data_IF_043253750990
#
_entry.id   IF_043253750990
#
_cell.length_a   1.000
_cell.length_b   1.000
_cell.length_c   1.000
_cell.angle_alpha   90.00
_cell.angle_beta   90.00
_cell.angle_gamma   90.00
#
_symmetry.space_group_name_H-M   'P 1'
#
loop_
_entity.id
_entity.type
_entity.pdbx_description
1 polymer ?
#
# COMPACT_ATOMS: atom_id res chain seq x y z
N UNK A 1 -48.38 -9.40 -9.78
CA UNK A 1 -47.12 -9.77 -9.19
C UNK A 1 -45.81 -9.23 -10.48
N UNK A 2 -45.80 -8.26 -11.18
CA UNK A 2 -45.00 -8.10 -11.94
C UNK A 2 -44.09 -6.89 -11.71
N UNK A 3 -45.14 -5.86 -10.94
CA UNK A 3 -44.60 -4.54 -10.42
C UNK A 3 -43.93 -4.66 -9.01
N UNK A 4 -43.42 -5.81 -8.33
CA UNK A 4 -42.56 -5.93 -7.10
C UNK A 4 -41.43 -5.65 -7.56
N UNK A 5 -40.78 -6.93 -8.42
CA UNK A 5 -39.77 -7.23 -9.00
C UNK A 5 -38.88 -5.78 -9.67
N UNK A 6 -39.51 -4.83 -9.88
CA UNK A 6 -38.98 -3.17 -10.30
C UNK A 6 -38.86 -2.24 -9.22
N UNK A 7 -38.98 -2.47 -8.41
CA UNK A 7 -39.01 -1.84 -7.14
C UNK A 7 -37.59 -2.59 -6.35
N UNK A 8 -37.50 -3.84 -6.84
CA UNK A 8 -36.02 -4.56 -5.86
C UNK A 8 -34.94 -3.79 -6.96
N UNK A 9 -35.23 -3.52 -8.35
CA UNK A 9 -33.88 -3.52 -9.41
C UNK A 9 -33.57 -1.95 -8.74
N UNK A 10 -34.15 -0.88 -8.49
CA UNK A 10 -34.11 0.34 -7.70
C UNK A 10 -32.92 0.50 -6.56
N UNK A 11 -33.33 -0.24 -5.70
CA UNK A 11 -32.83 -0.62 -4.26
C UNK A 11 -30.99 -1.00 -4.41
N UNK A 12 -30.79 -1.26 -5.54
CA UNK A 12 -28.87 -2.07 -5.57
C UNK A 12 -28.32 -0.43 -6.23
N UNK A 13 -29.01 0.29 -6.69
CA UNK A 13 -28.55 1.82 -7.03
C UNK A 13 -27.47 2.67 -6.79
N UNK A 14 -27.80 2.84 -5.22
CA UNK A 14 -27.49 4.18 -4.47
C UNK A 14 -26.38 3.72 -3.48
N UNK A 15 -25.71 2.69 -3.54
CA UNK A 15 -24.45 2.69 -2.72
C UNK A 15 -23.43 2.80 -3.39
N UNK A 16 -22.85 3.58 -3.98
CA UNK A 16 -21.76 3.73 -4.62
C UNK A 16 -21.17 5.54 -4.50
N UNK A 17 -21.67 6.24 -3.51
CA UNK A 17 -20.49 7.68 -3.41
C UNK A 17 -19.95 7.23 -2.21
N UNK A 18 -18.40 6.62 -2.39
CA UNK A 18 -17.24 6.74 -1.47
C UNK A 18 -17.08 8.18 -0.88
N UNK A 19 -17.70 8.48 0.06
CA UNK A 19 -17.46 9.97 0.75
C UNK A 19 -15.97 9.97 0.90
N UNK A 20 -15.15 10.85 -0.53
CA UNK A 20 -14.28 11.10 -0.16
C UNK A 20 -13.97 12.27 0.89
N UNK A 21 -14.45 12.69 2.26
CA UNK A 21 -14.36 13.89 2.97
C UNK A 21 -14.17 13.08 3.86
N UNK A 22 -12.48 13.17 4.44
CA UNK A 22 -11.79 12.63 5.02
C UNK A 22 -10.80 13.51 5.56
N UNK A 23 -10.54 14.49 6.65
CA UNK A 23 -9.89 15.26 7.40
C UNK A 23 -8.47 15.00 7.10
N UNK A 24 -7.55 15.42 6.30
CA UNK A 24 -5.82 15.70 5.86
C UNK A 24 -5.76 14.07 5.63
N UNK A 25 -5.20 14.26 4.17
CA UNK A 25 -4.79 13.98 3.05
C UNK A 25 -2.94 13.18 3.54
N UNK A 26 -2.91 12.98 4.68
CA UNK A 26 -1.61 12.59 5.75
C UNK A 26 -2.11 11.12 5.97
N UNK A 27 -1.13 9.91 5.52
CA UNK A 27 -1.59 8.72 5.85
C UNK A 27 -1.54 8.71 7.31
N UNK A 28 -2.05 8.02 8.23
CA UNK A 28 -1.32 7.68 9.36
C UNK A 28 -0.05 6.86 9.59
N UNK A 29 0.42 6.96 10.87
CA UNK A 29 2.19 6.20 10.44
C UNK A 29 1.58 4.68 10.52
N UNK A 30 1.18 4.04 10.78
CA UNK A 30 1.00 2.49 11.21
C UNK A 30 0.55 2.43 9.00
N UNK A 31 0.11 3.32 8.56
CA UNK A 31 -0.22 2.67 7.20
C UNK A 31 1.16 3.36 6.44
N UNK A 32 1.49 4.08 7.01
CA UNK A 32 2.66 4.59 6.03
C UNK A 32 3.94 3.85 6.26
N UNK A 33 4.22 2.90 7.55
CA UNK A 33 4.96 1.95 8.44
C UNK A 33 4.43 0.35 7.03
N UNK A 34 3.64 0.30 6.91
CA UNK A 34 2.86 -0.60 6.15
C UNK A 34 2.94 -0.54 4.58
N UNK A 35 3.14 0.72 3.96
CA UNK A 35 3.20 0.91 2.70
C UNK A 35 4.74 0.53 2.65
N UNK A 36 6.09 1.23 3.27
CA UNK A 36 7.05 1.47 3.37
C UNK A 36 7.81 -0.04 3.03
N UNK A 37 7.07 -0.49 4.37
CA UNK A 37 7.71 -2.34 4.06
C UNK A 37 7.20 -3.08 2.53
N UNK A 38 6.16 -2.62 2.39
CA UNK A 38 5.52 -3.17 0.93
C UNK A 38 6.47 -3.06 -0.16
N UNK A 39 6.90 -1.71 -0.13
CA UNK A 39 7.60 -0.67 -1.12
C UNK A 39 9.41 -1.67 -1.23
N UNK A 40 9.71 -1.88 0.18
CA UNK A 40 11.30 -2.39 0.17
C UNK A 40 10.95 -4.07 -0.43
N UNK A 41 10.22 -4.54 0.23
CA UNK A 41 9.38 -6.03 -0.36
C UNK A 41 9.47 -6.23 -1.66
N UNK A 42 8.58 -5.52 -2.27
CA UNK A 42 8.26 -5.06 -3.93
C UNK A 42 9.52 -5.17 -4.72
N UNK A 43 10.43 -4.27 -3.84
CA UNK A 43 11.83 -3.30 -4.82
C UNK A 43 12.56 -4.71 -4.94
N UNK A 44 13.20 -5.71 -2.96
CA UNK A 44 13.71 -6.59 -2.99
C UNK A 44 13.30 -7.69 -4.27
N UNK A 45 11.76 -8.30 -4.08
CA UNK A 45 11.62 -9.20 -5.21
C UNK A 45 11.73 -8.92 -6.18
N UNK A 46 11.40 -7.26 -6.92
CA UNK A 46 11.81 -7.11 -8.47
C UNK A 46 13.57 -7.40 -8.77
N UNK A 47 14.19 -7.18 -7.52
CA UNK A 47 16.01 -7.21 -7.52
C UNK A 47 16.11 -8.07 -7.43
N UNK A 48 15.60 -9.19 -6.74
CA UNK A 48 15.70 -11.06 -7.28
C UNK A 48 15.29 -11.62 -8.42
N UNK A 49 14.59 -11.12 -9.68
CA UNK A 49 14.19 -11.19 -10.20
C UNK A 49 15.25 -11.56 -11.24
N UNK A 50 16.05 -12.38 -12.38
CA UNK A 50 16.84 -12.71 -13.26
C UNK A 50 16.13 -12.06 -14.38
N UNK A 51 15.61 -10.61 -14.50
CA UNK A 51 15.30 -9.92 -15.66
C UNK A 51 16.12 -8.62 -15.78
N UNK A 52 16.34 -8.03 -17.27
CA UNK A 52 17.01 -7.32 -17.85
C UNK A 52 16.47 -5.75 -16.98
N UNK A 53 17.40 -5.21 -16.90
CA UNK A 53 17.03 -3.71 -15.81
C UNK A 53 15.77 -2.80 -16.65
N UNK A 54 15.86 -2.83 -18.07
CA UNK A 54 15.09 -2.15 -18.67
C UNK A 54 13.47 -2.79 -18.56
N UNK A 55 13.47 -4.24 -18.45
CA UNK A 55 12.08 -4.87 -17.74
C UNK A 55 11.54 -4.51 -16.45
N UNK A 56 12.82 -4.57 -15.30
CA UNK A 56 12.34 -4.21 -14.54
C UNK A 56 12.17 -2.70 -14.28
N UNK A 57 12.08 -1.95 -14.43
CA UNK A 57 11.50 -0.79 -14.42
C UNK A 57 10.30 -0.30 -15.25
N UNK A 58 10.06 -1.26 -16.01
CA UNK A 58 8.73 -1.69 -16.11
C UNK A 58 7.68 -2.34 -15.15
N UNK A 59 8.26 -3.39 -15.00
CA UNK A 59 7.57 -3.91 -13.83
C UNK A 59 7.14 -3.58 -12.16
N UNK A 60 8.46 -2.96 -12.05
CA UNK A 60 8.38 -2.12 -10.47
C UNK A 60 6.93 -1.01 -10.49
N UNK A 61 7.10 -0.04 -11.38
CA UNK A 61 5.83 0.86 -11.69
C UNK A 61 4.12 -0.17 -10.91
N UNK A 62 4.63 -1.01 -11.82
CA UNK A 62 2.87 -1.92 -12.30
C UNK A 62 2.97 -2.35 -10.57
N UNK A 63 3.21 -3.03 -9.87
CA UNK A 63 3.49 -3.89 -8.73
C UNK A 63 3.68 -2.54 -7.25
N UNK A 64 4.51 -1.47 -7.47
CA UNK A 64 4.25 -0.31 -6.63
C UNK A 64 2.98 0.37 -6.39
N UNK A 65 1.82 0.46 -7.89
CA UNK A 65 0.55 0.47 -8.14
C UNK A 65 0.02 -0.15 -7.54
N UNK A 66 -0.23 -1.38 -7.45
CA UNK A 66 -0.74 -2.45 -6.93
C UNK A 66 -0.50 -2.47 -5.22
N UNK A 67 -0.26 -1.97 -4.98
CA UNK A 67 0.42 -1.49 -3.27
C UNK A 67 -0.73 -0.25 -2.93
N UNK A 68 -0.90 0.90 -3.74
CA UNK A 68 -1.60 1.87 -3.41
C UNK A 68 -3.39 1.30 -3.63
N UNK A 69 -3.59 0.79 -4.80
CA UNK A 69 -4.73 -0.08 -4.74
C UNK A 69 -5.10 -1.10 -3.74
N UNK A 70 -4.31 -1.87 -2.79
CA UNK A 70 -4.88 -2.34 -1.84
C UNK A 70 -4.94 -1.82 -0.71
N UNK A 71 -4.41 -0.57 -0.09
CA UNK A 71 -4.12 0.60 0.59
C UNK A 71 -5.37 1.25 0.19
N UNK A 72 -6.26 1.30 -0.81
CA UNK A 72 -7.27 1.95 -1.20
C UNK A 72 -7.21 3.91 -1.16
N UNK A 73 -5.46 3.87 -1.50
CA UNK A 73 -5.05 5.71 -1.56
C UNK A 73 -4.64 5.95 -3.38
N UNK A 74 -4.38 7.12 -3.52
CA UNK A 74 -4.03 7.30 -4.65
C UNK A 74 -2.51 7.16 -4.56
N UNK A 75 -1.97 7.31 -5.30
CA UNK A 75 -0.34 7.59 -5.67
C UNK A 75 -0.12 9.12 -4.67
N UNK A 76 -1.08 10.06 -5.15
CA UNK A 76 -0.69 11.13 -4.65
C UNK A 76 -0.50 11.75 -3.35
N UNK A 77 -1.32 10.58 -2.56
CA UNK A 77 -1.80 10.47 -1.16
C UNK A 77 -0.49 10.15 0.04
N UNK A 78 0.33 9.26 -0.81
CA UNK A 78 1.47 8.16 -0.29
C UNK A 78 2.55 9.67 -0.74
N UNK A 79 3.06 9.89 -1.82
CA UNK A 79 3.72 10.84 -2.16
C UNK A 79 3.66 12.36 -1.27
N UNK A 80 2.02 13.11 -1.01
CA UNK A 80 2.23 14.23 -0.05
C UNK A 80 2.16 13.58 1.54
N UNK A 81 1.92 12.32 2.05
CA UNK A 81 2.48 11.81 3.16
C UNK A 81 4.15 11.44 3.28
N UNK A 82 4.49 11.14 2.43
CA UNK A 82 6.06 11.30 2.57
C UNK A 82 6.92 12.55 2.66
N UNK A 83 6.37 13.55 2.01
CA UNK A 83 6.60 15.08 2.06
C UNK A 83 5.95 15.86 3.50
N UNK A 84 5.24 15.01 3.80
CA UNK A 84 5.13 15.35 5.21
C UNK A 84 6.03 14.92 6.00
N UNK A 85 6.54 13.34 6.71
CA UNK A 85 7.45 12.92 7.27
C UNK A 85 8.61 13.44 7.01
N UNK A 86 8.94 13.76 5.60
CA UNK A 86 10.27 14.52 5.74
C UNK A 86 10.57 15.38 5.90
N UNK A 87 9.86 16.20 6.06
CA UNK A 87 9.80 17.78 7.62
C UNK A 87 9.99 17.42 8.70
N UNK A 88 10.11 16.50 9.03
CA UNK A 88 10.49 16.23 10.81
C UNK A 88 11.55 15.03 10.40
N UNK A 89 12.50 14.86 10.56
CA UNK A 89 14.12 13.79 10.07
C UNK A 89 13.71 13.07 11.86
N UNK A 90 13.18 13.06 12.75
CA UNK A 90 13.37 12.13 14.07
C UNK A 90 12.13 11.79 13.85
N UNK A 91 10.82 12.22 13.24
CA UNK A 91 9.69 11.60 12.69
C UNK A 91 9.55 10.22 11.47
N UNK A 92 10.32 10.64 10.33
CA UNK A 92 10.97 10.12 9.42
C UNK A 92 11.91 8.58 9.96
N UNK A 93 12.59 8.87 10.65
CA UNK A 93 13.53 8.18 11.55
C UNK A 93 12.77 7.10 12.06
N UNK A 94 11.53 7.64 12.91
CA UNK A 94 10.92 7.08 13.78
C UNK A 94 10.07 5.68 12.93
N UNK A 95 9.69 6.04 12.26
CA UNK A 95 8.77 5.27 10.63
C UNK A 95 9.64 4.31 9.86
N UNK A 96 10.61 4.75 10.02
CA UNK A 96 11.61 3.62 9.03
C UNK A 96 12.36 2.84 10.19
N UNK A 97 12.63 2.85 11.16
CA UNK A 97 12.67 1.75 12.79
C UNK A 97 11.82 0.98 12.76
N UNK A 98 10.51 1.44 13.03
CA UNK A 98 9.65 0.62 12.72
C UNK A 98 9.25 -0.39 11.07
N UNK A 99 10.03 0.56 10.13
CA UNK A 99 9.39 -0.99 9.08
C UNK A 99 10.85 -2.09 9.12
N UNK A 100 11.86 -1.26 9.52
CA UNK A 100 13.03 -2.13 9.41
C UNK A 100 13.00 -3.10 10.71
N UNK A 101 12.22 -3.16 11.62
CA UNK A 101 11.38 -4.26 13.11
C UNK A 101 10.72 -5.03 12.09
N UNK A 102 9.55 -4.31 11.60
CA UNK A 102 9.16 -5.30 10.43
C UNK A 102 9.42 -6.31 9.94
N UNK A 103 10.60 -5.78 9.05
CA UNK A 103 10.86 -6.31 7.79
C UNK A 103 11.92 -7.91 8.73
N UNK A 104 12.54 -7.49 9.76
CA UNK A 104 13.38 -8.43 10.40
C UNK A 104 12.44 -9.35 10.86
N UNK A 105 11.51 -9.02 11.62
CA UNK A 105 10.93 -10.02 12.03
C UNK A 105 10.00 -11.12 10.39
N UNK A 106 9.94 -10.43 9.36
CA UNK A 106 9.58 -10.79 8.27
C UNK A 106 10.32 -12.05 7.94
N UNK A 107 12.21 -11.57 8.03
CA UNK A 107 13.25 -12.68 7.20
C UNK A 107 13.07 -13.31 8.66
N UNK A 108 13.20 -13.36 9.96
CA UNK A 108 12.99 -14.35 10.95
C UNK A 108 12.38 -15.48 10.74
N UNK A 109 10.86 -15.36 10.19
CA UNK A 109 9.79 -16.24 9.88
C UNK A 109 9.53 -16.75 8.62
N UNK A 110 10.80 -15.79 7.66
CA UNK A 110 11.05 -16.83 6.75
C UNK A 110 12.18 -17.97 6.08
N UNK A 111 13.12 -17.58 7.30
CA UNK A 111 14.18 -18.61 7.61
C UNK A 111 13.70 -19.56 8.64
N UNK A 112 12.64 -19.69 9.61
CA UNK A 112 12.08 -20.01 10.23
C UNK A 112 11.57 -21.75 9.65
N UNK A 113 10.55 -21.00 8.58
CA UNK A 113 9.74 -21.69 7.58
C UNK A 113 10.51 -22.49 6.77
N UNK A 114 12.04 -22.19 6.49
CA UNK A 114 13.16 -22.74 5.54
C UNK A 114 13.84 -23.89 6.57
N UNK A 115 13.58 -24.34 7.47
CA UNK A 115 14.19 -25.29 8.53
C UNK A 115 13.69 -26.54 8.32
N UNK A 116 14.54 -28.08 7.71
CA UNK A 116 14.03 -29.11 7.57
C UNK A 116 12.80 -29.47 8.69
#
# INVERSE_FOLDING_TARGET
MKHLYIAFAFLLGTISCRDNNGSDDILSEDTMVNILVEIHMTEGFVQSLSIPYDSSKILYPILERRIFEKYGIPDSVYIKSLEFYLRDAAKMEYLYERAIDSLSVKEKEAQQNQQP
#
